data_IF_904799335689
#
_entry.id   IF_904799335689
#
_cell.length_a   1.000
_cell.length_b   1.000
_cell.length_c   1.000
_cell.angle_alpha   90.00
_cell.angle_beta   90.00
_cell.angle_gamma   90.00
#
_symmetry.space_group_name_H-M   'P 1'
#
loop_
_entity.id
_entity.type
_entity.pdbx_description
1 polymer ?
#
# COMPACT_ATOMS: atom_id res chain seq x y z
N UNK A 1 -31.09 2.75 -2.33
CA UNK A 1 -29.68 3.31 -1.78
C UNK A 1 -29.79 2.91 -0.44
N UNK A 2 -29.34 1.82 -0.03
CA UNK A 2 -28.82 2.14 1.89
C UNK A 2 -28.14 2.98 2.35
N UNK A 3 -26.59 2.60 1.92
CA UNK A 3 -25.80 3.66 2.69
C UNK A 3 -24.76 3.94 1.72
N UNK A 4 -23.94 5.11 1.75
CA UNK A 4 -22.44 5.42 0.89
C UNK A 4 -21.61 5.30 2.25
N UNK A 5 -20.52 4.66 2.09
CA UNK A 5 -19.47 4.96 3.45
C UNK A 5 -18.41 4.96 2.87
N UNK A 6 -17.47 5.92 3.42
CA UNK A 6 -16.53 7.11 3.02
C UNK A 6 -15.02 6.21 4.03
N UNK A 7 -13.88 6.79 3.61
CA UNK A 7 -12.77 6.13 4.46
C UNK A 7 -12.91 6.67 5.43
N UNK A 8 -13.19 7.62 6.12
CA UNK A 8 -13.33 8.28 6.98
C UNK A 8 -14.58 7.72 8.35
N UNK A 9 -15.59 7.84 7.63
CA UNK A 9 -16.63 6.66 8.20
C UNK A 9 -16.58 5.15 8.39
N UNK A 10 -15.17 4.75 7.46
CA UNK A 10 -15.06 3.25 7.86
C UNK A 10 -14.56 3.14 9.01
N UNK A 11 -13.11 4.27 9.46
CA UNK A 11 -12.31 4.30 10.95
C UNK A 11 -12.97 4.10 11.94
N UNK A 12 -14.44 4.63 11.92
CA UNK A 12 -15.58 3.80 13.24
C UNK A 12 -15.39 2.17 13.11
N UNK A 13 -16.13 1.86 12.17
CA UNK A 13 -16.59 0.75 12.00
C UNK A 13 -15.21 -0.83 11.94
N UNK A 14 -13.91 -0.21 11.61
CA UNK A 14 -13.24 -1.48 11.01
C UNK A 14 -11.44 -0.71 11.87
N UNK A 15 -10.90 -1.36 12.15
CA UNK A 15 -9.64 -0.94 12.09
C UNK A 15 -8.75 -1.57 11.20
N UNK A 16 -7.53 -0.92 11.03
CA UNK A 16 -6.39 -1.51 9.96
C UNK A 16 -6.82 -3.57 9.85
N UNK A 17 -6.43 -3.76 8.08
CA UNK A 17 -6.43 -4.60 7.88
C UNK A 17 -5.38 -5.75 8.64
N UNK A 18 -5.40 -6.93 9.25
CA UNK A 18 -4.50 -7.51 9.59
C UNK A 18 -3.28 -7.32 8.77
N UNK A 19 -1.91 -7.61 9.84
CA UNK A 19 -1.28 -8.48 8.15
C UNK A 19 -0.86 -9.74 8.61
N UNK A 20 -0.99 -10.49 7.60
CA UNK A 20 -0.57 -12.01 7.75
C UNK A 20 0.80 -12.24 8.31
N UNK A 21 2.11 -11.06 7.98
CA UNK A 21 3.10 -10.86 8.75
C UNK A 21 3.94 -9.47 8.86
N UNK A 22 3.89 -8.99 9.90
CA UNK A 22 3.86 -7.81 10.02
C UNK A 22 5.58 -7.26 10.17
N UNK A 23 6.30 -6.97 8.91
CA UNK A 23 7.69 -6.36 9.03
C UNK A 23 8.17 -5.89 10.06
N UNK A 24 7.86 -5.30 10.79
CA UNK A 24 8.00 -4.95 12.11
C UNK A 24 8.78 -6.05 13.22
N UNK A 25 8.00 -6.99 12.87
CA UNK A 25 8.45 -8.01 13.45
C UNK A 25 10.40 -8.55 13.15
N UNK A 26 10.44 -7.99 11.97
CA UNK A 26 11.74 -8.41 11.21
C UNK A 26 12.58 -7.52 10.72
N UNK A 27 12.38 -6.44 11.72
CA UNK A 27 13.15 -4.92 11.48
C UNK A 27 12.89 -4.37 10.07
N UNK A 28 11.73 -4.33 9.65
CA UNK A 28 11.23 -3.36 8.92
C UNK A 28 10.47 -2.47 9.69
N UNK A 29 9.31 -1.56 8.78
CA UNK A 29 8.43 -0.85 9.13
C UNK A 29 6.58 -1.94 9.43
N UNK A 30 6.00 -1.57 10.04
CA UNK A 30 4.55 -2.08 9.53
C UNK A 30 3.79 -0.64 8.63
N UNK A 31 2.86 -1.36 7.68
CA UNK A 31 2.38 -0.08 6.43
C UNK A 31 0.95 -0.44 7.24
N UNK A 32 0.29 0.86 7.12
CA UNK A 32 -1.06 0.28 7.83
C UNK A 32 -1.85 0.26 5.94
N UNK A 33 -2.70 -0.75 5.62
CA UNK A 33 -3.83 -1.09 5.00
C UNK A 33 -4.76 -1.14 5.68
N UNK A 34 -5.93 0.25 5.32
CA UNK A 34 -7.46 0.28 5.15
C UNK A 34 -7.72 -0.31 4.30
N UNK A 35 -9.60 -1.03 4.50
CA UNK A 35 -10.49 -1.60 3.61
C UNK A 35 -11.06 -0.16 3.09
N UNK A 36 -10.81 1.16 3.56
CA UNK A 36 -11.26 2.10 2.14
C UNK A 36 -10.05 3.09 2.83
N UNK A 37 -9.09 3.91 1.63
CA UNK A 37 -8.22 4.81 1.22
C UNK A 37 -8.80 5.99 2.50
N UNK A 38 -7.84 6.91 3.05
CA UNK A 38 -8.83 7.41 4.01
C UNK A 38 -7.24 9.08 3.81
N UNK A 39 -7.62 9.89 3.64
CA UNK A 39 -6.85 10.78 3.44
C UNK A 39 -5.82 10.71 2.01
N UNK A 40 -5.30 9.75 1.53
CA UNK A 40 -4.85 9.38 0.40
C UNK A 40 -4.81 8.36 -0.40
N UNK A 41 -4.77 7.77 -1.49
CA UNK A 41 -4.84 6.95 -2.14
C UNK A 41 -3.31 6.24 -2.71
N UNK A 42 -2.92 5.37 -2.56
CA UNK A 42 -1.43 5.50 -2.48
C UNK A 42 -1.01 4.25 -4.35
N UNK A 43 -2.19 3.60 -4.81
CA UNK A 43 -1.76 2.75 -5.83
C UNK A 43 -3.21 2.99 -6.86
N UNK A 44 -3.48 2.58 -7.89
CA UNK A 44 -4.64 2.45 -9.03
C UNK A 44 -5.64 1.40 -8.25
N UNK A 45 -6.78 1.67 -8.23
CA UNK A 45 -7.51 0.85 -7.49
C UNK A 45 -7.71 0.47 -6.04
N UNK A 46 -6.82 1.81 -5.22
CA UNK A 46 -7.67 1.73 -3.54
C UNK A 46 -8.74 2.48 -3.34
N UNK A 47 -9.45 1.28 -3.16
CA UNK A 47 -10.83 1.61 -2.54
C UNK A 47 -10.83 2.89 -1.65
N UNK A 48 -11.89 4.30 -1.69
CA UNK A 48 -12.07 5.15 -1.42
C UNK A 48 -13.55 5.37 -0.79
N UNK A 49 -13.98 4.22 -1.65
CA UNK A 49 -16.10 4.49 -0.79
C UNK A 49 -16.78 2.85 -1.22
N UNK A 50 -17.39 2.63 -0.03
CA UNK A 50 -18.29 1.66 -0.38
C UNK A 50 -19.49 1.62 -0.50
N UNK A 51 -20.55 1.75 -1.91
CA UNK A 51 -21.95 1.91 -1.62
C UNK A 51 -22.75 0.11 -1.40
N UNK A 52 -23.85 0.64 -0.57
CA UNK A 52 -24.29 -0.75 -0.09
C UNK A 52 -26.29 -0.24 -1.46
N UNK A 53 -26.35 -1.13 -1.74
CA UNK A 53 -27.64 -0.94 -2.42
C UNK A 53 -28.70 -2.43 -1.92
N UNK A 54 -29.76 -1.93 -2.23
CA UNK A 54 -31.00 -2.88 -2.55
C UNK A 54 -31.18 -3.93 -3.62
N UNK A 55 -30.32 -3.36 -4.70
CA UNK A 55 -30.40 -3.81 -6.11
C UNK A 55 -28.80 -3.75 -6.50
N UNK A 56 -27.99 -4.28 -7.66
CA UNK A 56 -26.79 -4.20 -8.38
C UNK A 56 -27.19 -2.71 -9.27
N UNK A 57 -28.03 -2.81 -9.83
CA UNK A 57 -28.31 -1.30 -10.71
C UNK A 57 -28.69 -0.03 -9.65
N UNK A 58 -28.98 -0.32 -8.75
CA UNK A 58 -29.12 0.86 -7.98
C UNK A 58 -27.73 1.63 -6.97
N UNK A 59 -26.94 0.40 -6.96
CA UNK A 59 -25.27 0.28 -6.49
C UNK A 59 -24.36 1.10 -7.20
N UNK A 60 -24.97 0.12 -8.71
CA UNK A 60 -23.91 0.92 -9.53
C UNK A 60 -24.47 2.56 -10.38
N UNK A 61 -25.75 2.87 -10.31
CA UNK A 61 -25.85 4.06 -10.73
C UNK A 61 -25.88 5.20 -9.43
N UNK A 62 -25.33 4.87 -7.91
CA UNK A 62 -25.34 5.55 -7.17
C UNK A 62 -23.51 5.90 -7.15
N UNK A 63 -23.16 4.87 -7.37
CA UNK A 63 -21.30 4.35 -7.76
C UNK A 63 -21.08 5.44 -9.03
N UNK A 64 -21.86 5.98 -9.94
CA UNK A 64 -21.57 6.86 -11.18
C UNK A 64 -21.66 8.23 -10.62
N UNK A 65 -22.68 8.38 -9.85
CA UNK A 65 -23.17 9.37 -8.96
C UNK A 65 -21.92 10.20 -7.96
N UNK A 66 -20.66 9.12 -7.85
CA UNK A 66 -19.92 9.93 -6.63
C UNK A 66 -18.37 10.62 -7.02
N UNK A 67 -18.53 11.24 -6.72
CA UNK A 67 -17.58 12.59 -7.01
C UNK A 67 -16.27 12.51 -6.18
N UNK A 68 -14.86 12.40 -6.45
CA UNK A 68 -13.55 12.56 -5.55
C UNK A 68 -13.11 13.41 -6.44
N UNK A 69 -12.81 14.81 -5.38
CA UNK A 69 -11.62 15.21 -5.91
C UNK A 69 -10.42 15.08 -5.14
N UNK A 70 -9.44 15.04 -6.25
CA UNK A 70 -7.97 14.75 -5.70
C UNK A 70 -6.95 15.89 -6.10
N UNK A 71 -5.61 16.21 -5.26
CA UNK A 71 -4.50 16.62 -5.16
C UNK A 71 -3.95 15.64 -5.88
N UNK A 72 -3.56 15.75 -7.34
CA UNK A 72 -2.90 14.68 -7.59
C UNK A 72 -1.37 14.76 -7.34
N UNK A 73 -0.44 13.69 -6.82
CA UNK A 73 0.84 13.63 -5.90
C UNK A 73 1.57 13.42 -7.47
N UNK A 74 2.86 13.27 -7.29
CA UNK A 74 3.68 12.73 -8.45
C UNK A 74 3.64 10.50 -8.03
N UNK A 75 3.65 10.30 -8.51
CA UNK A 75 3.52 8.72 -8.55
C UNK A 75 5.07 8.35 -8.85
N UNK A 76 5.41 7.44 -8.09
CA UNK A 76 6.78 6.80 -8.16
C UNK A 76 6.34 4.56 -8.21
N UNK A 77 6.52 4.34 -9.99
CA UNK A 77 6.05 3.17 -10.09
C UNK A 77 7.81 2.29 -10.48
N UNK A 78 8.54 2.56 -10.31
CA UNK A 78 9.81 2.00 -10.48
C UNK A 78 10.52 1.75 -9.17
N UNK A 79 11.12 0.88 -9.30
CA UNK A 79 12.04 0.38 -8.00
C UNK A 79 12.87 1.26 -7.86
N UNK A 80 14.50 1.85 -8.86
CA UNK A 80 15.23 2.43 -8.99
C UNK A 80 14.52 3.83 -8.43
N UNK A 81 13.63 4.02 -8.93
CA UNK A 81 12.89 5.82 -8.89
C UNK A 81 12.42 5.80 -6.96
N UNK A 82 12.05 4.61 -6.27
CA UNK A 82 11.52 4.82 -5.48
C UNK A 82 12.65 4.62 -4.18
N UNK A 83 13.63 3.50 -4.44
CA UNK A 83 14.78 3.99 -4.03
C UNK A 83 15.52 5.57 -3.64
N UNK A 84 15.19 6.04 -4.16
CA UNK A 84 16.27 7.38 -4.82
C UNK A 84 15.84 8.14 -3.26
N UNK A 85 16.69 8.70 -2.78
CA UNK A 85 16.59 9.72 -1.80
C UNK A 85 15.93 10.80 -1.82
N UNK A 86 15.46 11.40 -3.01
CA UNK A 86 14.89 12.35 -4.28
C UNK A 86 13.31 11.95 -4.20
N UNK A 87 12.74 10.51 -3.64
CA UNK A 87 11.88 9.83 -4.13
C UNK A 87 10.74 10.31 -3.26
N UNK A 88 9.45 10.83 -4.22
CA UNK A 88 8.19 10.98 -3.61
C UNK A 88 8.01 9.72 -2.15
N UNK A 89 7.55 10.15 -1.16
CA UNK A 89 7.41 9.33 -0.04
C UNK A 89 5.74 8.62 -0.28
N UNK A 90 6.12 7.39 -0.09
CA UNK A 90 4.41 6.68 -0.26
C UNK A 90 3.77 7.05 0.84
N UNK A 91 5.01 6.80 2.35
CA UNK A 91 3.83 7.29 3.26
C UNK A 91 4.74 8.28 4.10
N UNK A 92 4.35 9.82 3.99
CA UNK A 92 4.94 10.94 4.46
C UNK A 92 5.41 11.04 5.61
N UNK A 93 5.06 9.81 6.80
CA UNK A 93 5.91 9.92 8.54
C UNK A 93 7.42 9.24 7.97
N UNK A 94 7.67 8.51 6.89
CA UNK A 94 8.87 7.91 6.67
C UNK A 94 9.79 8.31 6.05
N UNK A 95 10.92 7.98 6.17
CA UNK A 95 12.45 8.66 5.83
C UNK A 95 12.58 8.19 4.43
N UNK A 96 12.62 7.13 4.32
CA UNK A 96 12.64 6.20 2.60
C UNK A 96 11.48 5.38 2.45
N UNK A 97 11.53 5.03 1.55
CA UNK A 97 10.01 4.08 0.51
C UNK A 97 10.48 2.52 0.77
N UNK A 98 11.34 2.34 1.89
CA UNK A 98 11.98 0.82 1.66
C UNK A 98 11.37 0.23 3.32
N UNK A 99 10.30 -1.07 2.92
CA UNK A 99 9.42 -1.32 3.94
C UNK A 99 10.43 -2.34 4.87
N UNK A 100 11.09 -3.07 4.18
CA UNK A 100 12.54 -3.82 5.04
C UNK A 100 13.51 -4.67 4.41
N UNK A 101 14.52 -4.37 5.12
CA UNK A 101 15.86 -5.07 4.45
C UNK A 101 16.20 -6.31 5.47
N UNK A 102 15.77 -7.46 4.96
CA UNK A 102 16.44 -8.62 5.56
C UNK A 102 17.74 -9.11 4.88
N UNK A 103 19.11 -8.54 5.59
CA UNK A 103 20.62 -9.68 5.29
C UNK A 103 19.70 -11.31 5.58
N UNK A 104 20.41 -11.83 4.36
CA UNK A 104 20.54 -13.48 4.42
C UNK A 104 22.07 -13.35 4.38
N UNK A 105 22.63 -14.27 5.16
CA UNK A 105 23.89 -15.14 4.94
C UNK A 105 24.07 -16.58 5.12
N UNK A 106 24.51 -17.82 4.34
CA UNK A 106 24.36 -18.87 4.62
C UNK A 106 25.77 -19.27 4.18
N UNK A 107 27.03 -19.75 5.29
CA UNK A 107 28.42 -19.89 4.77
C UNK A 107 29.03 -18.64 3.80
N UNK A 108 30.01 -19.23 3.37
CA UNK A 108 30.85 -18.58 2.98
C UNK A 108 30.84 -18.53 0.89
N UNK A 109 29.83 -17.21 0.58
CA UNK A 109 29.39 -17.37 -0.73
C UNK A 109 30.81 -16.83 -1.64
N UNK A 110 31.54 -15.87 -0.96
CA UNK A 110 32.51 -15.17 -1.94
C UNK A 110 33.66 -16.72 -1.97
N UNK A 111 34.22 -17.51 -1.07
CA UNK A 111 35.07 -18.90 -1.30
C UNK A 111 34.21 -19.52 -2.03
N UNK A 112 32.95 -20.06 -1.92
CA UNK A 112 32.19 -20.68 -3.29
C UNK A 112 32.32 -20.95 -4.40
N UNK A 113 31.85 -19.31 -4.50
CA UNK A 113 32.25 -18.64 -6.12
C UNK A 113 33.20 -18.60 -6.53
N UNK A 114 34.17 -18.68 -6.18
CA UNK A 114 35.51 -18.37 -6.26
C UNK A 114 35.93 -20.00 -6.99
N UNK A 115 35.55 -20.95 -6.28
CA UNK A 115 35.13 -22.61 -6.44
C UNK A 115 34.68 -22.97 -7.92
N UNK A 116 33.71 -22.29 -8.22
CA UNK A 116 32.84 -22.27 -9.33
C UNK A 116 33.03 -22.78 -10.64
N UNK A 117 32.73 -23.48 -10.98
CA UNK A 117 33.58 -24.18 -12.48
C UNK A 117 32.96 -23.16 -14.02
N UNK A 118 32.43 -22.12 -13.41
CA UNK A 118 31.76 -21.45 -14.60
C UNK A 118 31.53 -19.75 -14.14
N UNK A 119 32.35 -18.86 -14.84
CA UNK A 119 32.19 -17.68 -15.21
C UNK A 119 31.39 -17.39 -16.08
#
# INVERSE_FOLDING_TARGET
MRAVVTGAEALELVGPLPHGFDPAGAGGRTAVFRVLAVDEVRFVGDPVALVVGDTVAGAEAALDAIRVDYEVLPAVVELDQALADSAPRVFEDRADNVLMRVPYSAGDAEAALARSPMS
#
